data_IF_132606227805
#
_entry.id   IF_132606227805
#
_cell.length_a   1.000
_cell.length_b   1.000
_cell.length_c   1.000
_cell.angle_alpha   90.00
_cell.angle_beta   90.00
_cell.angle_gamma   90.00
#
_symmetry.space_group_name_H-M   'P 1'
#
loop_
_entity.id
_entity.type
_entity.pdbx_description
1 polymer ?
#
# COMPACT_ATOMS: atom_id res chain seq x y z
N UNK A 1 16.33 2.42 8.26
CA UNK A 1 17.04 2.43 6.87
C UNK A 1 15.71 2.25 6.12
N UNK A 2 15.73 2.95 4.88
CA UNK A 2 14.26 3.07 4.29
C UNK A 2 14.76 3.17 2.61
N UNK A 3 14.49 1.83 2.02
CA UNK A 3 14.20 1.67 0.55
C UNK A 3 13.13 1.92 -0.41
N UNK A 4 13.48 2.26 -1.38
CA UNK A 4 12.01 2.76 -2.63
C UNK A 4 12.20 1.63 -3.70
N UNK A 5 11.65 1.06 -4.04
CA UNK A 5 11.68 0.66 -5.63
C UNK A 5 10.55 0.74 -6.14
N UNK A 6 10.82 1.33 -7.55
CA UNK A 6 9.71 2.06 -8.60
C UNK A 6 9.60 0.72 -10.06
N UNK A 7 10.27 -0.17 -9.62
CA UNK A 7 9.73 -1.57 -10.57
C UNK A 7 9.33 -2.35 -9.77
N UNK A 8 9.24 -3.11 -8.95
CA UNK A 8 8.63 -4.12 -7.74
C UNK A 8 7.60 -4.36 -7.74
N UNK A 9 6.67 -3.49 -8.47
CA UNK A 9 5.09 -3.43 -8.76
C UNK A 9 5.00 -4.42 -9.79
N UNK A 10 5.83 -4.68 -10.45
CA UNK A 10 5.95 -5.87 -12.06
C UNK A 10 5.74 -6.90 -11.66
N UNK A 11 6.47 -7.50 -10.60
CA UNK A 11 6.69 -8.83 -10.44
C UNK A 11 5.14 -9.62 -9.65
N UNK A 12 4.40 -8.56 -8.88
CA UNK A 12 3.22 -9.30 -8.13
C UNK A 12 2.55 -9.21 -9.10
N UNK A 13 1.76 -10.32 -8.87
CA UNK A 13 0.79 -10.91 -9.95
C UNK A 13 -0.63 -10.11 -9.99
N UNK A 14 -0.73 -9.72 -11.25
CA UNK A 14 -2.12 -8.80 -11.03
C UNK A 14 -3.28 -9.52 -11.64
N UNK A 15 -3.74 -10.09 -10.93
CA UNK A 15 -4.73 -10.84 -11.29
C UNK A 15 -5.75 -10.38 -10.44
N UNK A 16 -5.83 -9.16 -9.72
CA UNK A 16 -6.72 -8.12 -9.13
C UNK A 16 -6.82 -6.85 -10.10
N UNK A 17 -8.37 -6.41 -10.14
CA UNK A 17 -8.36 -5.37 -10.52
C UNK A 17 -8.19 -3.75 -9.81
N UNK A 18 -7.25 -3.96 -8.81
CA UNK A 18 -6.97 -2.65 -8.24
C UNK A 18 -4.86 -3.04 -8.80
N UNK A 19 -4.60 -1.81 -9.11
CA UNK A 19 -3.20 -1.88 -9.13
C UNK A 19 -2.21 -0.82 -8.12
N UNK A 20 -0.81 -1.49 -8.46
CA UNK A 20 -0.06 -0.21 -7.33
C UNK A 20 0.59 1.23 -7.73
N UNK A 21 -0.22 1.91 -7.39
CA UNK A 21 -0.22 3.10 -7.95
C UNK A 21 0.69 3.99 -7.13
N UNK A 22 1.45 3.47 -6.22
CA UNK A 22 2.87 4.19 -5.93
C UNK A 22 4.30 3.23 -5.93
N UNK A 23 4.95 3.87 -5.26
CA UNK A 23 6.73 3.19 -5.15
C UNK A 23 5.66 2.14 -3.80
N UNK A 24 6.87 0.80 -4.02
CA UNK A 24 7.04 -0.01 -3.19
C UNK A 24 8.35 0.70 -1.98
N UNK A 25 8.15 1.16 -0.96
CA UNK A 25 8.58 1.13 0.47
C UNK A 25 9.25 0.27 1.29
N UNK A 26 9.93 0.25 1.96
CA UNK A 26 10.74 -0.81 2.95
C UNK A 26 11.15 0.13 4.29
N UNK A 27 10.87 -0.13 5.18
CA UNK A 27 11.54 0.42 6.31
C UNK A 27 11.73 -0.72 7.73
N UNK A 28 13.40 -0.84 7.91
CA UNK A 28 13.85 -1.52 8.83
C UNK A 28 14.36 -0.75 9.66
N UNK A 29 14.04 -1.52 10.91
CA UNK A 29 14.17 -0.67 12.42
C UNK A 29 14.96 -1.61 12.93
N UNK A 30 16.37 -1.03 13.64
CA UNK A 30 17.20 -1.77 14.47
C UNK A 30 17.24 -1.01 15.40
N UNK A 31 17.56 -1.57 17.01
CA UNK A 31 16.84 -2.79 17.42
C UNK A 31 15.21 -2.67 16.95
N UNK A 32 14.59 -4.43 17.15
CA UNK A 32 13.32 -3.93 16.49
C UNK A 32 12.64 -3.40 17.84
N UNK A 33 11.63 -2.32 17.17
CA UNK A 33 10.53 -1.58 18.53
C UNK A 33 9.31 -2.98 19.30
N UNK A 34 9.87 -3.07 20.06
CA UNK A 34 8.93 -4.24 21.26
C UNK A 34 7.79 -3.29 21.58
N UNK A 35 7.40 -2.15 21.13
CA UNK A 35 6.08 -1.15 21.76
C UNK A 35 5.23 -1.09 20.84
N UNK A 36 4.20 -0.38 20.93
CA UNK A 36 3.11 -0.04 19.87
C UNK A 36 3.31 1.26 19.16
N UNK A 37 4.37 1.09 17.78
CA UNK A 37 4.47 2.18 16.84
C UNK A 37 3.58 2.11 15.63
N UNK A 38 3.67 3.40 15.09
CA UNK A 38 2.96 4.05 14.19
C UNK A 38 3.80 4.17 13.08
N UNK A 39 4.07 3.49 11.93
CA UNK A 39 5.04 3.94 10.87
C UNK A 39 4.23 4.98 10.03
N UNK A 40 4.25 6.31 9.97
CA UNK A 40 3.99 7.20 8.70
C UNK A 40 4.51 7.47 7.25
N UNK A 41 3.81 6.95 6.10
CA UNK A 41 4.58 6.70 5.17
C UNK A 41 3.40 7.88 4.01
N UNK A 42 4.40 8.72 3.35
CA UNK A 42 3.56 9.23 2.25
C UNK A 42 4.06 8.57 0.99
N UNK A 43 3.01 8.59 0.13
CA UNK A 43 2.90 7.77 -1.15
C UNK A 43 2.44 8.94 -2.05
N UNK A 44 3.13 9.41 -2.69
CA UNK A 44 2.61 10.10 -3.72
C UNK A 44 1.62 9.24 -5.10
N UNK A 45 0.70 9.69 -5.74
CA UNK A 45 -0.35 8.46 -6.96
C UNK A 45 0.33 8.91 -8.58
N UNK A 46 0.87 7.72 -8.64
CA UNK A 46 1.35 7.94 -10.11
C UNK A 46 0.17 7.98 -10.96
N UNK A 47 -0.68 7.86 -10.99
CA UNK A 47 -2.24 8.30 -11.42
C UNK A 47 -2.98 9.29 -10.57
N UNK A 48 -2.84 9.81 -10.64
CA UNK A 48 -4.12 10.80 -10.05
C UNK A 48 -5.81 10.53 -9.95
N UNK A 49 -5.79 10.12 -10.82
CA UNK A 49 -7.46 9.57 -11.68
C UNK A 49 -7.68 8.59 -11.06
N UNK A 50 -7.40 7.83 -10.47
CA UNK A 50 -7.58 6.05 -9.96
C UNK A 50 -7.51 6.46 -8.29
N UNK A 51 -9.15 5.49 -8.41
CA UNK A 51 -9.78 5.47 -7.02
C UNK A 51 -9.76 4.69 -6.17
N UNK A 52 -9.52 4.86 -4.62
CA UNK A 52 -10.41 3.81 -3.47
C UNK A 52 -8.73 3.05 -3.34
N UNK A 53 -8.52 4.58 -3.05
CA UNK A 53 -6.88 3.97 -2.53
C UNK A 53 -6.62 3.15 -0.79
N UNK A 54 -5.47 1.89 -0.73
CA UNK A 54 -5.70 1.12 0.08
C UNK A 54 -3.84 0.80 0.40
N UNK A 55 -3.49 1.54 1.26
CA UNK A 55 -2.10 1.22 2.16
C UNK A 55 -2.47 -0.50 1.85
N UNK A 56 -1.10 -1.06 1.29
CA UNK A 56 -1.07 -2.74 1.60
C UNK A 56 0.51 -3.20 2.06
N UNK A 57 0.33 -4.57 2.24
CA UNK A 57 1.57 -5.03 2.25
C UNK A 57 1.23 -6.38 1.69
N UNK A 58 2.39 -7.06 0.90
CA UNK A 58 2.14 -8.54 0.44
C UNK A 58 1.96 -9.48 1.07
N UNK A 59 1.27 -10.47 2.33
CA UNK A 59 1.29 -11.53 2.85
C UNK A 59 0.91 -12.72 2.42
N UNK A 60 2.00 -13.22 2.38
CA UNK A 60 2.53 -14.76 2.25
C UNK A 60 1.75 -15.78 2.99
N UNK A 61 1.00 -15.69 3.61
CA UNK A 61 -0.07 -16.54 4.65
C UNK A 61 -1.33 -16.69 3.96
N UNK A 62 -1.69 -15.60 3.22
CA UNK A 62 -3.16 -15.57 2.72
C UNK A 62 -3.90 -16.31 1.37
N UNK A 63 -2.69 -16.83 0.76
CA UNK A 63 -3.02 -18.05 -0.33
C UNK A 63 -1.77 -18.88 -0.99
N UNK A 64 -1.71 -19.69 -1.58
CA UNK A 64 -0.54 -20.30 -2.78
C UNK A 64 0.20 -19.12 -3.72
N UNK A 65 1.09 -18.50 -2.98
CA UNK A 65 1.76 -17.49 -3.34
C UNK A 65 1.45 -16.15 -2.90
N UNK A 66 0.91 -16.01 -1.74
CA UNK A 66 0.69 -14.45 -0.85
C UNK A 66 -0.62 -13.93 -1.22
N UNK A 67 -1.43 -12.74 -1.06
CA UNK A 67 -1.66 -11.80 -1.38
C UNK A 67 -1.96 -10.34 -0.72
N UNK A 68 -2.44 -9.75 -1.44
CA UNK A 68 -2.22 -8.38 -0.52
C UNK A 68 -3.38 -8.14 0.82
N UNK A 69 -2.80 -7.35 1.38
CA UNK A 69 -3.38 -7.46 2.84
C UNK A 69 -2.65 -5.76 3.61
N UNK A 70 -4.02 -5.28 4.14
CA UNK A 70 -4.24 -3.91 4.93
C UNK A 70 -3.90 -4.22 6.20
N UNK A 71 -4.28 -4.90 6.80
CA UNK A 71 -4.12 -5.28 8.74
C UNK A 71 -2.71 -4.87 9.67
N UNK A 72 -3.12 -3.82 10.31
CA UNK A 72 -2.42 -2.93 10.83
C UNK A 72 -2.02 -1.70 10.23
N UNK A 73 -2.91 -1.35 9.09
CA UNK A 73 -2.81 0.07 8.47
C UNK A 73 -3.95 0.26 7.75
N UNK A 74 -3.68 2.08 8.20
CA UNK A 74 -4.90 3.06 8.27
C UNK A 74 -4.69 3.63 7.11
N UNK A 75 -5.34 4.10 5.78
CA UNK A 75 -5.23 4.81 4.51
C UNK A 75 -6.29 6.22 4.54
N UNK A 76 -5.26 7.17 4.49
CA UNK A 76 -5.70 8.38 4.27
C UNK A 76 -5.27 8.95 2.84
N UNK A 77 -6.42 9.44 2.18
CA UNK A 77 -6.19 10.08 0.87
C UNK A 77 -6.26 11.75 0.67
N UNK A 78 -5.41 12.32 0.25
CA UNK A 78 -4.50 13.44 0.75
C UNK A 78 -5.17 14.36 -0.67
N UNK A 79 -5.75 13.65 -1.75
CA UNK A 79 -6.17 13.85 -3.49
C UNK A 79 -4.73 13.33 -4.24
N UNK A 80 -3.26 14.62 -3.78
CA UNK A 80 -2.46 13.64 -4.72
C UNK A 80 -1.65 12.69 -4.12
N UNK A 81 -1.43 12.88 -2.86
CA UNK A 81 -0.89 11.20 -1.89
C UNK A 81 -1.79 10.78 -0.73
N UNK A 82 -1.38 9.56 -0.47
CA UNK A 82 -1.82 8.58 0.03
C UNK A 82 -0.89 8.68 1.51
N UNK A 83 -1.73 9.05 2.42
CA UNK A 83 -0.70 8.86 3.68
C UNK A 83 -0.80 6.92 4.23
N UNK A 84 -0.05 6.33 4.55
CA UNK A 84 0.02 5.05 4.91
C UNK A 84 0.17 5.44 6.38
N UNK A 85 -0.78 4.68 7.63
CA UNK A 85 0.09 4.55 9.36
C UNK A 85 -0.06 3.06 9.51
N UNK A 86 0.94 2.35 9.58
CA UNK A 86 0.90 1.18 9.98
C UNK A 86 1.83 1.06 11.15
N UNK A 87 1.00 -0.26 11.93
CA UNK A 87 1.83 -0.88 13.07
C UNK A 87 3.19 -2.19 12.86
N UNK A 88 3.57 -1.94 11.85
CA UNK A 88 4.49 -3.61 11.87
C UNK A 88 5.21 -2.70 10.61
N UNK A 89 6.48 -3.51 10.23
CA UNK A 89 7.42 -3.09 9.10
C UNK A 89 7.25 -4.38 8.33
N UNK A 90 6.90 -4.12 7.50
CA UNK A 90 7.03 -4.71 5.89
C UNK A 90 7.01 -3.63 4.65
N UNK A 91 7.06 -4.43 3.74
CA UNK A 91 7.18 -3.75 2.27
C UNK A 91 6.06 -3.02 1.89
N UNK A 92 5.34 -2.27 1.89
CA UNK A 92 4.61 -1.10 1.73
C UNK A 92 4.20 -0.51 0.69
N UNK A 93 2.99 -0.55 0.01
CA UNK A 93 2.26 0.33 -1.51
C UNK A 93 1.20 0.84 -1.64
N UNK A 94 0.72 1.42 -2.15
CA UNK A 94 -0.69 1.69 -2.31
C UNK A 94 -1.06 1.10 -3.32
N UNK A 95 -2.14 0.82 -3.11
CA UNK A 95 -3.45 -0.12 -4.44
C UNK A 95 -4.33 0.83 -4.68
N UNK A 96 -4.58 0.86 -5.81
CA UNK A 96 -5.87 1.51 -6.31
C UNK A 96 -6.82 1.32 -7.49
N UNK A 97 -8.06 1.75 -8.08
CA UNK A 97 -8.97 0.89 -8.74
C UNK A 97 -8.49 2.07 -9.85
N UNK A 98 -8.26 1.50 -11.24
CA UNK A 98 -8.50 2.29 -12.42
C UNK A 98 -9.90 3.22 -12.70
N UNK A 99 -10.91 2.35 -12.33
CA UNK A 99 -12.46 2.73 -12.49
C UNK A 99 -12.73 3.30 -11.13
N UNK A 100 -13.03 4.82 -11.64
CA UNK A 100 -13.71 5.38 -10.61
C UNK A 100 -14.99 4.65 -10.05
N UNK A 101 -15.24 4.41 -9.25
CA UNK A 101 -16.52 3.85 -8.86
C UNK A 101 -17.54 4.98 -8.75
N UNK A 102 -18.14 4.91 -9.87
CA UNK A 102 -19.45 5.38 -10.06
C UNK A 102 -20.59 5.19 -8.84
N UNK A 103 -20.60 5.75 -8.33
CA UNK A 103 -21.56 5.76 -6.38
C UNK A 103 -22.50 6.11 -7.26
N UNK A 104 -23.51 5.44 -7.64
CA UNK A 104 -24.75 5.01 -7.96
C UNK A 104 -25.80 6.01 -7.02
N UNK A 105 -25.41 7.38 -6.83
CA UNK A 105 -26.72 8.02 -5.98
C UNK A 105 -28.24 7.47 -6.97
N UNK A 106 -28.41 6.59 -6.48
CA UNK A 106 -30.26 6.93 -6.11
C UNK A 106 -30.67 7.50 -5.02
#
# INVERSE_FOLDING_TARGET
VSVAYSTIERIIPQYRKEMVNSLVMTTVINPQINEDFQIKMAFAKREKAMSNPQCVFWNFSLAEGGDWDNTGCETKDEGDSVICSCNHTTSFAVLMSPYQELHWTN
#
